data_IF_702512434884
#
_entry.id   IF_702512434884
#
_cell.length_a   1.000
_cell.length_b   1.000
_cell.length_c   1.000
_cell.angle_alpha   90.00
_cell.angle_beta   90.00
_cell.angle_gamma   90.00
#
_symmetry.space_group_name_H-M   'P 1'
#
loop_
_entity.id
_entity.type
_entity.pdbx_description
1 polymer ?
#
# COMPACT_ATOMS: atom_id res chain seq x y z
N UNK A 1 -15.01 -12.20 18.39
CA UNK A 1 -15.23 -11.10 19.05
C UNK A 1 -14.03 -10.24 19.26
N UNK A 2 -14.42 -8.83 18.43
CA UNK A 2 -12.99 -7.80 17.81
C UNK A 2 -12.22 -7.54 19.05
N UNK A 3 -11.25 -7.45 19.15
CA UNK A 3 -10.48 -6.54 19.76
C UNK A 3 -10.69 -5.45 20.13
N UNK A 4 -10.34 -5.20 20.92
CA UNK A 4 -9.97 -3.88 21.91
C UNK A 4 -9.22 -2.95 21.03
N UNK A 5 -8.00 -3.50 21.06
CA UNK A 5 -6.90 -2.89 19.94
C UNK A 5 -7.37 -2.41 18.81
N UNK A 6 -8.15 -3.48 17.88
CA UNK A 6 -8.82 -2.91 16.33
C UNK A 6 -9.53 -1.86 16.65
N UNK A 7 -10.96 -1.89 17.45
CA UNK A 7 -11.91 -0.94 17.96
C UNK A 7 -11.16 0.38 17.75
N UNK A 8 -9.82 0.72 18.74
CA UNK A 8 -9.26 1.68 19.16
C UNK A 8 -8.21 2.65 17.42
N UNK A 9 -7.96 1.20 16.92
CA UNK A 9 -7.22 1.62 15.47
C UNK A 9 -8.22 2.31 14.51
N UNK A 10 -9.63 1.67 14.48
CA UNK A 10 -10.89 2.05 13.38
C UNK A 10 -11.11 3.55 14.08
N UNK A 11 -11.32 3.47 15.15
CA UNK A 11 -11.67 5.20 16.23
C UNK A 11 -10.40 6.08 16.14
N UNK A 12 -9.12 5.63 16.27
CA UNK A 12 -8.49 6.31 15.76
C UNK A 12 -8.24 7.46 14.19
N UNK A 13 -8.16 5.95 13.70
CA UNK A 13 -8.67 6.52 12.21
C UNK A 13 -9.34 6.95 11.61
N UNK A 14 -11.24 7.40 12.21
CA UNK A 14 -11.97 8.00 11.62
C UNK A 14 -11.81 9.22 12.23
N UNK A 15 -11.17 9.12 13.62
CA UNK A 15 -10.83 11.12 14.20
C UNK A 15 -9.41 11.33 13.22
N UNK A 16 -8.57 11.04 12.77
CA UNK A 16 -7.28 11.66 12.42
C UNK A 16 -7.92 12.09 10.93
N UNK A 17 -8.63 11.04 10.23
CA UNK A 17 -8.99 11.34 8.91
C UNK A 17 -10.16 12.60 8.27
N UNK A 18 -10.92 12.67 9.93
CA UNK A 18 -11.82 13.99 9.87
C UNK A 18 -11.66 15.07 10.37
N UNK A 19 -10.57 15.16 11.85
CA UNK A 19 -9.96 16.23 12.24
C UNK A 19 -8.37 16.34 12.11
N UNK A 20 -7.68 15.73 11.47
CA UNK A 20 -6.32 15.51 11.33
C UNK A 20 -5.67 14.88 12.41
N UNK A 21 -4.64 14.61 12.28
CA UNK A 21 -3.57 13.95 12.95
C UNK A 21 -3.48 15.34 14.52
N UNK A 22 -2.87 16.48 14.49
CA UNK A 22 -2.24 17.20 15.56
C UNK A 22 -3.68 17.36 15.77
N UNK A 23 -4.92 18.00 15.44
CA UNK A 23 -6.10 18.48 16.58
C UNK A 23 -6.76 16.64 17.60
N UNK A 24 -6.79 15.44 17.06
CA UNK A 24 -6.73 14.64 17.98
C UNK A 24 -6.50 14.29 18.72
N UNK A 25 -6.72 13.91 20.04
CA UNK A 25 -6.16 13.77 21.20
C UNK A 25 -6.06 12.72 21.70
N UNK A 26 -5.84 11.66 22.69
CA UNK A 26 -5.56 10.27 22.90
C UNK A 26 -6.98 10.17 23.65
N UNK A 27 -7.25 11.34 24.77
CA UNK A 27 -8.60 11.66 25.16
C UNK A 27 -9.69 11.37 24.64
N UNK A 28 -9.61 11.90 23.18
CA UNK A 28 -10.99 11.40 22.43
C UNK A 28 -11.03 10.11 21.67
N UNK A 29 -10.23 9.60 21.09
CA UNK A 29 -10.03 8.59 21.07
C UNK A 29 -10.58 7.50 21.93
N UNK A 30 -9.89 7.70 23.54
CA UNK A 30 -10.53 7.06 24.09
C UNK A 30 -12.11 6.98 25.00
N UNK A 31 -12.31 8.04 24.54
CA UNK A 31 -14.09 8.46 24.57
C UNK A 31 -14.43 8.00 23.72
N UNK A 32 -14.39 7.95 22.41
CA UNK A 32 -14.71 7.49 21.75
C UNK A 32 -14.99 5.88 21.13
N UNK A 33 -14.31 4.83 21.95
CA UNK A 33 -13.83 3.62 22.15
C UNK A 33 -14.72 3.31 22.97
N UNK A 34 -15.06 4.35 24.18
CA UNK A 34 -15.87 4.26 25.01
C UNK A 34 -15.06 3.68 26.63
N UNK A 35 -13.89 3.68 26.63
CA UNK A 35 -13.00 3.75 27.31
C UNK A 35 -12.06 4.94 27.94
N UNK A 36 -11.54 4.36 29.37
CA UNK A 36 -10.90 5.30 29.83
C UNK A 36 -9.32 6.02 29.66
N UNK A 37 -8.93 6.59 29.07
CA UNK A 37 -7.16 7.12 28.72
C UNK A 37 -6.27 6.10 29.66
N UNK A 38 -6.72 5.63 30.83
CA UNK A 38 -5.65 5.38 31.04
C UNK A 38 -5.47 3.59 30.61
N UNK A 39 -6.84 3.09 30.34
CA UNK A 39 -7.27 1.75 29.49
C UNK A 39 -6.41 1.81 28.32
N UNK A 40 -6.69 3.19 27.54
CA UNK A 40 -6.35 3.26 25.93
C UNK A 40 -4.52 3.12 26.31
N UNK A 41 -4.03 3.65 27.30
CA UNK A 41 -2.65 3.27 27.81
C UNK A 41 -1.94 2.28 27.87
N UNK A 42 -2.95 1.01 28.10
CA UNK A 42 -2.49 -0.11 28.31
C UNK A 42 -1.90 -0.73 27.23
N UNK A 43 -2.67 -0.28 26.04
CA UNK A 43 -3.04 -1.06 24.43
C UNK A 43 -1.76 -0.16 23.65
N UNK A 44 -1.37 1.18 24.11
CA UNK A 44 -0.57 1.71 23.20
C UNK A 44 -0.33 2.93 24.23
N UNK A 45 1.44 3.42 23.68
CA UNK A 45 2.52 4.13 24.68
C UNK A 45 1.94 5.77 24.19
N UNK A 46 1.23 6.00 23.11
CA UNK A 46 1.50 7.15 22.82
C UNK A 46 0.11 7.56 21.23
N UNK A 47 0.16 8.49 21.17
CA UNK A 47 -0.66 8.61 19.83
C UNK A 47 0.03 8.22 18.65
N UNK A 48 1.09 8.68 18.61
CA UNK A 48 2.42 8.50 17.70
C UNK A 48 2.09 6.91 17.21
N UNK A 49 2.17 5.79 18.71
CA UNK A 49 1.98 4.85 18.47
C UNK A 49 0.53 4.03 17.93
N UNK A 50 -0.53 4.39 18.00
CA UNK A 50 -1.66 4.04 17.12
C UNK A 50 -1.42 4.14 15.90
N UNK A 51 -0.76 5.59 15.31
CA UNK A 51 -1.07 6.35 13.83
C UNK A 51 0.00 5.02 13.86
N UNK A 52 1.36 4.58 14.16
CA UNK A 52 2.41 3.66 13.30
C UNK A 52 1.43 2.20 13.14
N UNK A 53 0.34 1.81 14.64
CA UNK A 53 -0.32 0.79 14.38
C UNK A 53 -1.20 0.62 13.38
N UNK A 54 -2.10 1.78 12.61
CA UNK A 54 -3.18 2.08 11.71
C UNK A 54 -2.14 1.46 10.59
N UNK A 55 -0.98 2.25 10.39
CA UNK A 55 -0.14 2.16 9.14
C UNK A 55 0.42 0.32 8.79
N UNK A 56 0.68 0.03 10.31
CA UNK A 56 0.75 -1.85 10.27
C UNK A 56 0.15 -2.24 9.75
N UNK A 57 -1.24 -2.02 10.56
CA UNK A 57 -2.28 -2.96 10.22
C UNK A 57 -3.08 -2.72 8.93
N UNK A 58 -2.56 -1.52 8.02
CA UNK A 58 -2.82 -1.23 6.88
C UNK A 58 -1.94 -2.30 5.93
N UNK A 59 -0.79 -2.46 6.11
CA UNK A 59 0.45 -2.99 5.58
C UNK A 59 -0.14 -5.14 5.79
N UNK A 60 -0.86 -4.96 7.22
CA UNK A 60 -0.91 -6.31 7.30
C UNK A 60 -2.32 -7.34 6.37
N UNK A 61 -3.50 -5.91 6.44
CA UNK A 61 -4.62 -6.21 5.39
C UNK A 61 -4.13 -6.53 3.76
N UNK A 62 -3.44 -5.61 3.58
CA UNK A 62 -2.95 -6.33 2.28
C UNK A 62 -1.96 -7.13 1.71
N UNK A 63 -1.08 -7.19 2.60
CA UNK A 63 -0.60 -8.47 3.06
C UNK A 63 -1.29 -9.74 2.92
N UNK A 64 -2.36 -9.85 3.48
CA UNK A 64 -3.25 -10.88 3.53
C UNK A 64 -4.03 -10.63 2.28
N UNK A 65 -4.63 -9.81 1.48
CA UNK A 65 -5.13 -9.78 0.14
C UNK A 65 -4.14 -10.35 -0.46
N UNK A 66 -2.56 -10.16 -0.52
CA UNK A 66 -2.20 -10.39 -1.58
C UNK A 66 -1.78 -11.54 -1.59
N UNK A 67 -1.92 -12.41 -0.13
CA UNK A 67 -1.07 -13.99 -0.09
C UNK A 67 -2.37 -14.67 -1.06
N UNK A 68 -3.90 -14.45 -1.27
CA UNK A 68 -4.92 -15.19 -1.53
C UNK A 68 -4.60 -15.36 -3.48
N UNK A 69 -3.56 -13.81 -3.79
CA UNK A 69 -3.00 -14.76 -5.37
C UNK A 69 -1.58 -14.95 -5.44
N UNK A 70 -1.49 -15.83 -3.87
CA UNK A 70 -0.09 -16.40 -3.64
C UNK A 70 1.50 -15.50 -3.76
N UNK A 71 0.78 -13.96 -3.71
CA UNK A 71 2.11 -13.14 -3.71
C UNK A 71 2.24 -12.64 -2.44
N UNK A 72 3.84 -12.34 -1.93
CA UNK A 72 4.01 -12.34 -0.39
C UNK A 72 4.79 -10.91 -0.56
N UNK A 73 4.45 -9.51 -1.25
CA UNK A 73 5.18 -8.85 -1.00
C UNK A 73 5.95 -8.25 0.21
N UNK A 74 5.95 -8.94 1.35
CA UNK A 74 7.04 -8.47 2.64
C UNK A 74 7.11 -9.45 3.00
N UNK A 75 7.23 -10.59 2.55
CA UNK A 75 7.46 -12.09 3.36
C UNK A 75 8.73 -12.94 2.46
N UNK A 76 8.21 -12.82 1.31
CA UNK A 76 9.49 -13.56 0.08
C UNK A 76 9.18 -13.55 -0.90
N UNK A 77 10.28 -12.41 -1.04
CA UNK A 77 10.26 -11.97 -2.70
C UNK A 77 10.50 -13.37 -4.17
N UNK A 78 11.41 -14.04 -2.98
CA UNK A 78 11.75 -15.04 -3.74
C UNK A 78 10.80 -16.08 -4.35
N UNK A 79 9.62 -16.62 -3.84
CA UNK A 79 8.78 -17.02 -4.41
C UNK A 79 8.05 -16.64 -4.68
N UNK A 80 7.47 -14.94 -4.66
CA UNK A 80 7.24 -14.00 -5.44
C UNK A 80 7.41 -14.08 -7.13
N UNK A 81 9.00 -14.15 -7.50
CA UNK A 81 9.36 -14.00 -8.34
C UNK A 81 9.47 -15.63 -9.13
N UNK A 82 9.13 -16.35 -8.31
CA UNK A 82 9.27 -18.11 -9.43
C UNK A 82 7.87 -18.10 -9.49
N UNK A 83 7.09 -17.53 -8.49
CA UNK A 83 5.06 -17.47 -8.72
C UNK A 83 4.69 -16.48 -10.34
N UNK A 84 5.49 -15.14 -10.08
CA UNK A 84 5.31 -14.79 -11.70
C UNK A 84 5.81 -14.99 -12.42
N UNK A 85 7.01 -15.59 -12.78
CA UNK A 85 7.98 -16.20 -13.77
C UNK A 85 6.91 -17.61 -14.36
N UNK A 86 6.06 -18.00 -14.21
CA UNK A 86 5.09 -18.78 -14.38
C UNK A 86 3.94 -18.45 -14.88
N UNK A 87 3.45 -17.19 -15.09
CA UNK A 87 2.22 -16.82 -15.55
C UNK A 87 2.26 -15.40 -16.91
N UNK A 88 1.03 -15.32 -17.39
CA UNK A 88 1.35 -14.74 -18.43
C UNK A 88 1.34 -13.37 -18.27
N UNK A 89 1.25 -12.26 -19.08
CA UNK A 89 1.09 -10.99 -18.50
C UNK A 89 0.11 -10.07 -18.34
N UNK A 90 -1.12 -11.14 -19.30
CA UNK A 90 -2.44 -10.78 -19.01
C UNK A 90 -3.11 -11.23 -17.38
N UNK A 91 -2.19 -12.42 -16.88
CA UNK A 91 -2.66 -12.61 -15.58
C UNK A 91 -2.01 -12.31 -14.36
N UNK A 92 -0.65 -11.90 -14.59
CA UNK A 92 -0.21 -10.46 -13.79
C UNK A 92 -0.95 -9.14 -13.78
N UNK A 93 -1.28 -8.85 -14.92
CA UNK A 93 -1.96 -7.89 -14.93
C UNK A 93 -3.21 -7.34 -14.01
N UNK A 94 -3.95 -8.59 -14.55
CA UNK A 94 -5.04 -8.86 -13.60
C UNK A 94 -4.72 -9.11 -12.17
N UNK A 95 -3.78 -9.71 -11.57
CA UNK A 95 -3.19 -10.00 -10.21
C UNK A 95 -2.56 -8.47 -9.99
N UNK A 96 -2.29 -7.65 -10.46
CA UNK A 96 -2.12 -6.23 -9.95
C UNK A 96 -3.03 -5.39 -9.70
N UNK A 97 -4.34 -5.26 -11.00
CA UNK A 97 -5.03 -4.84 -10.65
C UNK A 97 -6.22 -4.90 -9.49
N UNK A 98 -6.42 -6.34 -9.62
CA UNK A 98 -6.98 -6.80 -7.99
C UNK A 98 -6.56 -6.52 -6.92
N UNK A 99 -5.64 -6.05 -6.45
CA UNK A 99 -4.66 -5.51 -5.50
C UNK A 99 -4.62 -4.07 -5.26
N UNK A 100 -4.65 -3.22 -6.65
CA UNK A 100 -5.58 -1.69 -6.85
C UNK A 100 -6.50 -1.70 -6.24
N UNK A 101 -7.37 -2.74 -6.95
CA UNK A 101 -8.92 -2.51 -6.59
C UNK A 101 -9.35 -2.44 -4.86
N UNK A 102 -8.76 -3.88 -4.26
CA UNK A 102 -8.76 -4.43 -3.00
C UNK A 102 -8.06 -2.45 -2.28
N UNK A 103 -7.14 -2.18 -2.82
CA UNK A 103 -6.77 -0.56 -2.06
C UNK A 103 -7.61 0.51 -2.16
N UNK A 104 -8.53 0.25 -2.91
CA UNK A 104 -9.32 1.17 -3.28
C UNK A 104 -10.70 1.57 -2.56
N UNK A 105 -10.97 -0.33 -2.37
CA UNK A 105 -12.37 -0.34 -2.18
C UNK A 105 -12.29 -0.84 -0.36
N UNK A 106 -11.07 -1.08 0.39
CA UNK A 106 -11.33 -1.39 1.69
C UNK A 106 -11.17 0.12 2.08
N UNK A 107 -12.63 0.41 3.26
CA UNK A 107 -12.37 1.37 3.68
C UNK A 107 -11.06 1.84 5.09
N UNK A 108 -10.28 0.64 5.39
CA UNK A 108 -9.54 1.08 6.16
C UNK A 108 -8.26 1.53 5.64
N UNK A 109 -7.28 0.54 4.49
CA UNK A 109 -6.99 0.66 3.70
C UNK A 109 -6.57 2.36 2.64
N UNK A 110 -8.25 2.50 2.73
CA UNK A 110 -8.29 3.51 1.47
C UNK A 110 -7.89 4.73 2.57
N UNK A 111 -8.53 5.07 3.17
CA UNK A 111 -9.18 5.87 4.47
C UNK A 111 -7.30 5.91 5.15
N UNK A 112 -6.38 5.29 5.44
CA UNK A 112 -5.00 5.13 6.06
C UNK A 112 -4.29 5.91 4.96
N UNK A 113 -4.41 5.59 3.55
CA UNK A 113 -3.54 5.88 2.68
C UNK A 113 -3.43 7.78 2.20
N UNK A 114 -5.15 8.15 2.00
CA UNK A 114 -5.35 9.29 1.96
C UNK A 114 -5.03 9.98 3.20
N UNK A 115 -4.84 9.28 4.80
CA UNK A 115 -4.69 9.97 5.18
C UNK A 115 -3.14 10.52 5.55
N UNK A 116 -2.27 9.85 5.38
CA UNK A 116 -1.01 9.87 5.35
C UNK A 116 -0.10 10.34 3.93
N UNK A 117 -1.27 10.32 3.23
CA UNK A 117 -1.09 11.44 2.06
C UNK A 117 -0.98 12.76 2.40
N UNK A 118 -2.28 13.00 3.39
CA UNK A 118 -2.32 14.82 3.28
C UNK A 118 -1.81 14.85 4.87
N UNK A 119 -1.35 14.12 5.71
CA UNK A 119 -0.60 14.08 6.79
C UNK A 119 1.04 14.50 6.32
N UNK A 120 1.51 14.17 5.40
CA UNK A 120 3.30 13.90 5.13
C UNK A 120 3.56 15.36 4.76
N UNK A 121 2.83 16.02 4.40
CA UNK A 121 3.15 18.00 4.45
C UNK A 121 3.03 18.60 5.75
N UNK A 122 2.36 17.91 6.76
CA UNK A 122 2.36 18.63 7.77
C UNK A 122 2.91 18.06 9.15
N UNK A 123 3.34 16.60 9.53
CA UNK A 123 3.98 16.10 9.71
C UNK A 123 5.23 15.21 9.64
N UNK A 124 6.46 16.30 9.99
CA UNK A 124 7.66 15.39 9.77
C UNK A 124 8.33 13.74 10.19
N UNK A 125 7.47 13.11 11.11
CA UNK A 125 7.56 11.99 11.35
C UNK A 125 6.45 11.35 10.21
N UNK A 126 5.68 11.52 9.90
CA UNK A 126 4.49 11.11 8.96
C UNK A 126 4.69 11.11 7.17
N UNK A 127 5.87 12.11 7.11
CA UNK A 127 6.42 13.03 6.25
C UNK A 127 8.11 11.18 5.89
N UNK A 128 8.32 10.76 6.74
CA UNK A 128 9.16 9.81 6.68
C UNK A 128 9.25 8.37 6.87
N UNK A 129 7.73 8.19 7.37
CA UNK A 129 7.02 7.16 7.00
C UNK A 129 5.93 6.95 6.17
N UNK A 130 5.96 8.15 5.42
CA UNK A 130 5.34 7.83 3.71
C UNK A 130 6.46 7.56 2.82
N UNK A 131 7.63 8.20 2.89
CA UNK A 131 8.50 8.59 1.98
C UNK A 131 9.01 6.91 2.17
N UNK A 132 9.81 6.06 2.98
CA UNK A 132 10.20 5.08 3.86
C UNK A 132 9.45 3.45 3.95
N UNK A 133 7.73 3.76 3.54
CA UNK A 133 7.22 2.60 4.44
C UNK A 133 6.09 2.65 3.07
N UNK A 134 6.05 3.52 2.53
CA UNK A 134 4.80 3.39 1.66
C UNK A 134 5.75 3.63 -0.01
N UNK A 135 6.45 4.63 -0.06
CA UNK A 135 6.94 4.91 -1.49
C UNK A 135 8.23 3.66 -1.26
N UNK A 136 9.13 4.05 -1.00
CA UNK A 136 10.27 3.62 -1.16
C UNK A 136 10.39 1.83 -1.22
N UNK A 137 9.28 1.00 0.19
CA UNK A 137 9.15 -0.35 -0.38
C UNK A 137 9.01 -0.39 -1.15
N UNK A 138 7.97 0.09 -2.26
CA UNK A 138 7.10 -0.62 -3.23
C UNK A 138 8.37 -0.39 -4.26
N UNK A 139 8.80 0.37 -4.54
CA UNK A 139 10.19 0.56 -5.66
C UNK A 139 11.44 -0.19 -4.90
N UNK A 140 11.59 -0.56 -3.78
CA UNK A 140 12.96 -1.48 -3.60
C UNK A 140 11.98 -3.15 -3.85
N UNK A 141 10.35 -3.55 -3.60
CA UNK A 141 9.95 -4.40 -3.92
C UNK A 141 9.94 -4.85 -5.43
N UNK A 142 9.89 -3.63 -6.29
CA UNK A 142 9.54 -3.93 -7.83
C UNK A 142 11.18 -4.16 -8.40
N UNK A 143 12.18 -3.54 -7.70
CA UNK A 143 13.30 -3.72 -7.84
C UNK A 143 14.10 -4.97 -7.77
N UNK A 144 13.84 -5.95 -6.63
CA UNK A 144 14.16 -7.36 -6.32
C UNK A 144 13.50 -7.97 -7.03
N UNK A 145 12.09 -7.94 -7.57
CA UNK A 145 11.47 -8.79 -8.42
C UNK A 145 12.18 -8.90 -9.36
N UNK A 146 12.25 -7.48 -9.95
CA UNK A 146 12.64 -7.67 -11.10
C UNK A 146 14.78 -7.81 -11.50
N UNK A 147 15.49 -7.75 -10.77
CA UNK A 147 16.49 -8.78 -10.42
C UNK A 147 16.20 -10.09 -10.50
N UNK A 148 15.48 -10.91 -10.28
CA UNK A 148 14.83 -12.49 -9.85
C UNK A 148 14.50 -12.29 -11.50
N UNK A 149 13.74 -11.80 -11.93
CA UNK A 149 13.45 -11.95 -13.62
C UNK A 149 14.59 -11.94 -14.59
N UNK A 150 15.54 -10.61 -14.05
CA UNK A 150 17.15 -10.76 -14.85
C UNK A 150 17.86 -12.23 -14.84
N UNK A 151 18.03 -12.27 -13.56
CA UNK A 151 18.78 -13.39 -13.24
C UNK A 151 18.28 -14.77 -14.04
N UNK A 152 17.03 -14.67 -14.26
CA UNK A 152 16.05 -15.86 -14.99
C UNK A 152 15.62 -15.53 -16.22
N UNK A 153 16.79 -14.51 -16.84
CA UNK A 153 16.56 -14.28 -17.94
C UNK A 153 15.24 -13.61 -19.18
N UNK A 154 14.14 -12.91 -17.94
CA UNK A 154 12.89 -13.03 -18.30
C UNK A 154 12.92 -11.47 -18.77
N UNK A 155 13.67 -10.83 -18.16
CA UNK A 155 13.69 -9.34 -17.72
C UNK A 155 14.78 -8.75 -18.11
N UNK A 156 15.25 -7.55 -19.37
CA UNK A 156 16.09 -7.16 -19.82
C UNK A 156 16.27 -5.82 -19.94
N UNK A 157 15.82 -4.85 -18.93
CA UNK A 157 16.22 -3.60 -18.14
C UNK A 157 17.80 -3.41 -17.85
N UNK A 158 18.42 -2.32 -19.18
CA UNK A 158 19.69 -1.41 -18.53
C UNK A 158 20.05 -1.20 -17.09
N UNK A 159 18.83 -0.75 -16.86
CA UNK A 159 19.19 -0.26 -15.52
C UNK A 159 17.31 -0.76 -14.68
N UNK A 160 17.88 -1.45 -13.54
CA UNK A 160 16.93 -2.27 -13.10
C UNK A 160 16.10 -1.23 -11.79
N UNK A 161 16.82 -0.11 -11.47
CA UNK A 161 16.42 0.62 -10.13
C UNK A 161 15.65 2.13 -11.00
N UNK A 162 16.00 2.32 -12.09
CA UNK A 162 15.03 3.45 -13.49
C UNK A 162 14.18 2.25 -13.84
N UNK A 163 13.65 1.13 -14.12
CA UNK A 163 12.70 0.15 -14.23
C UNK A 163 11.79 0.20 -13.12
N UNK A 164 12.12 0.10 -11.52
CA UNK A 164 11.44 -0.28 -10.95
C UNK A 164 10.72 1.28 -10.88
N UNK A 165 11.42 2.09 -10.87
CA UNK A 165 10.78 3.44 -10.23
C UNK A 165 9.59 4.06 -11.75
N UNK A 166 9.87 3.59 -13.01
CA UNK A 166 9.42 3.66 -14.14
C UNK A 166 7.87 2.98 -13.94
N UNK A 167 7.95 1.88 -13.39
CA UNK A 167 6.56 0.69 -13.10
C UNK A 167 6.06 1.38 -12.05
N UNK A 168 6.46 2.03 -10.57
CA UNK A 168 5.73 1.85 -9.24
C UNK A 168 5.55 3.67 -9.70
N UNK A 169 5.76 4.57 -10.37
CA UNK A 169 5.54 5.78 -10.25
C UNK A 169 3.76 6.19 -11.22
N UNK A 170 3.82 5.54 -12.03
CA UNK A 170 2.05 5.41 -12.76
C UNK A 170 1.48 5.07 -11.52
N UNK A 171 1.66 4.20 -11.00
CA UNK A 171 0.66 3.60 -9.66
C UNK A 171 0.58 4.48 -8.80
N UNK A 172 1.36 5.48 -8.11
CA UNK A 172 0.90 6.06 -6.84
C UNK A 172 0.30 7.21 -7.94
N UNK A 173 0.55 7.50 -8.77
CA UNK A 173 0.10 9.17 -9.92
C UNK A 173 -1.39 8.76 -10.22
N UNK A 174 -1.85 7.56 -10.36
CA UNK A 174 -3.45 7.47 -11.04
C UNK A 174 -4.01 6.84 -9.93
N UNK A 175 -3.80 5.91 -8.93
CA UNK A 175 -4.35 5.62 -7.58
C UNK A 175 -4.48 7.53 -7.16
N UNK A 176 -3.30 8.21 -6.68
CA UNK A 176 -3.60 9.66 -6.21
C UNK A 176 -5.12 10.35 -7.10
N UNK A 177 -5.50 10.70 -8.58
CA UNK A 177 -6.05 10.96 -9.08
C UNK A 177 -7.64 10.38 -8.66
N UNK A 178 -7.64 8.68 -8.53
CA UNK A 178 -8.97 8.23 -7.96
C UNK A 178 -8.97 8.78 -6.44
N UNK A 179 -8.36 8.87 -6.07
CA UNK A 179 -8.87 9.14 -4.49
C UNK A 179 -9.13 11.14 -4.18
N UNK A 180 -9.03 12.16 -5.15
CA UNK A 180 -8.99 13.08 -5.52
C UNK A 180 -10.58 13.48 -5.98
N UNK A 181 -10.71 12.32 -7.09
CA UNK A 181 -11.58 12.41 -8.68
C UNK A 181 -12.26 10.58 -8.92
N UNK A 182 -13.17 10.22 -7.84
CA UNK A 182 -13.45 9.25 -7.80
C UNK A 182 -14.29 8.30 -9.03
N UNK A 183 -15.15 9.61 -9.75
CA UNK A 183 -15.95 9.59 -10.89
C UNK A 183 -14.24 9.41 -12.15
N UNK A 184 -13.30 9.16 -12.06
CA UNK A 184 -12.19 8.86 -12.74
C UNK A 184 -11.62 7.47 -12.42
N UNK A 185 -12.54 6.70 -11.51
CA UNK A 185 -11.46 5.54 -11.48
C UNK A 185 -11.63 4.47 -12.50
N UNK A 186 -12.73 4.13 -13.02
CA UNK A 186 -12.67 3.51 -14.41
C UNK A 186 -11.49 3.84 -15.86
N UNK A 187 -11.01 4.83 -15.93
CA UNK A 187 -10.26 5.41 -16.66
C UNK A 187 -9.19 5.53 -16.72
N UNK A 188 -8.79 5.65 -15.13
CA UNK A 188 -7.18 5.47 -14.36
C UNK A 188 -7.30 3.97 -14.19
N UNK A 189 -8.09 3.32 -13.86
CA UNK A 189 -7.93 1.41 -14.07
C UNK A 189 -7.59 0.59 -15.36
N UNK A 190 -8.00 1.43 -16.30
CA UNK A 190 -7.95 0.92 -17.69
C UNK A 190 -6.25 1.32 -18.21
N UNK A 191 -5.83 2.78 -17.42
CA UNK A 191 -4.40 3.32 -17.67
C UNK A 191 -3.60 2.17 -17.06
N UNK A 192 -3.54 2.11 -16.06
CA UNK A 192 -2.66 1.43 -15.02
C UNK A 192 -2.88 -0.25 -15.27
N UNK A 193 -3.89 -0.97 -16.02
CA UNK A 193 -3.97 -2.27 -16.15
C UNK A 193 -3.20 -1.87 -17.66
N UNK A 194 -3.12 -1.12 -18.70
CA UNK A 194 -2.34 -0.97 -19.94
C UNK A 194 -0.89 -0.64 -19.47
N UNK A 195 -0.51 0.51 -18.66
CA UNK A 195 0.75 0.54 -17.80
C UNK A 195 1.06 -0.99 -17.86
N UNK A 196 0.66 -1.35 -16.80
CA UNK A 196 1.03 -3.11 -16.60
C UNK A 196 1.68 -4.03 -17.41
N UNK A 197 0.91 -4.19 -18.53
CA UNK A 197 1.10 -5.16 -19.84
C UNK A 197 1.82 -4.69 -20.65
N UNK A 198 1.95 -3.21 -20.98
CA UNK A 198 2.87 -2.51 -21.82
C UNK A 198 4.56 -2.82 -21.15
N UNK A 199 4.55 -2.33 -19.91
CA UNK A 199 5.66 -2.36 -19.13
C UNK A 199 6.46 -3.67 -19.16
N UNK A 200 5.67 -4.81 -18.73
CA UNK A 200 5.84 -6.20 -18.95
C UNK A 200 6.52 -6.63 -20.60
N UNK A 201 5.80 -6.46 -21.53
CA UNK A 201 6.00 -6.22 -22.91
C UNK A 201 7.41 -6.19 -23.61
N UNK A 202 7.54 -4.60 -23.03
CA UNK A 202 8.53 -4.10 -23.16
C UNK A 202 9.83 -4.67 -22.97
N UNK A 203 9.82 -4.83 -21.33
CA UNK A 203 10.93 -5.12 -20.32
C UNK A 203 11.56 -7.01 -20.94
N UNK A 204 10.58 -7.84 -21.07
CA UNK A 204 9.97 -9.33 -21.30
C UNK A 204 11.08 -9.86 -22.70
N UNK A 205 10.95 -9.23 -23.52
CA UNK A 205 11.02 -9.20 -25.22
C UNK A 205 9.79 -10.40 -25.21
N UNK A 206 8.29 -10.55 -25.00
CA UNK A 206 8.16 -11.14 -25.32
C UNK A 206 7.82 -12.71 -24.45
N UNK A 207 8.86 -12.97 -23.55
CA UNK A 207 8.84 -14.23 -23.04
C UNK A 207 8.54 -14.18 -21.45
N UNK A 208 6.82 -12.87 -21.06
CA UNK A 208 6.30 -13.15 -20.08
C UNK A 208 4.85 -12.87 -20.38
#
# INVERSE_FOLDING_TARGET
MTNTKTIILEKALELFSTKGYDATTVREIAHAVGITQSSLYKHYKSKEDIFISIFNEMKTRYDEESSKDNIHITKDISSDGNHFSLMTRDTIADSVINLINYSIDDEFVSRTRKLITLEQFRNKEIAQLYTERYVERMVNYHKELFTIFKEKELFFAPDIEAAALEYSAPIFTLLGIIDRQPEKREECMKRLKNHVINFIAFYSNGRL
#
